data_IF_039306590592
#
_entry.id   IF_039306590592
#
_cell.length_a   1.000
_cell.length_b   1.000
_cell.length_c   1.000
_cell.angle_alpha   90.00
_cell.angle_beta   90.00
_cell.angle_gamma   90.00
#
_symmetry.space_group_name_H-M   'P 1'
#
loop_
_entity.id
_entity.type
_entity.pdbx_description
1 polymer ?
#
# COMPACT_ATOMS: atom_id res chain seq x y z
N UNK A 1 12.97 19.60 24.06
CA UNK A 1 13.87 19.19 22.67
C UNK A 1 13.33 19.06 21.41
N UNK A 2 12.29 17.79 21.13
CA UNK A 2 11.34 17.55 19.85
C UNK A 2 10.61 18.92 19.05
N UNK A 3 10.51 19.44 20.32
CA UNK A 3 10.01 21.02 19.52
C UNK A 3 10.43 21.95 18.59
N UNK A 4 12.38 21.65 18.46
CA UNK A 4 13.01 22.51 17.57
C UNK A 4 13.44 21.59 16.56
N UNK A 5 13.17 20.87 16.35
CA UNK A 5 13.62 19.96 15.15
C UNK A 5 13.46 20.06 13.95
N UNK A 6 13.40 20.45 12.61
CA UNK A 6 12.88 20.64 11.67
C UNK A 6 14.09 19.61 10.49
N UNK A 7 13.08 19.04 10.14
CA UNK A 7 13.78 17.80 9.04
C UNK A 7 13.71 18.55 7.97
N UNK A 8 14.87 18.29 7.05
CA UNK A 8 15.05 19.07 5.82
C UNK A 8 14.21 18.02 4.99
N UNK A 9 13.27 18.28 3.87
CA UNK A 9 12.97 17.22 3.17
C UNK A 9 13.87 17.22 2.02
N UNK A 10 15.03 16.32 1.68
CA UNK A 10 15.93 16.13 0.16
C UNK A 10 14.76 16.32 -0.96
N UNK A 11 15.49 17.43 -1.93
CA UNK A 11 14.94 17.00 -3.76
C UNK A 11 15.12 15.75 -4.28
N UNK A 12 16.12 14.73 -3.89
CA UNK A 12 16.01 13.58 -4.51
C UNK A 12 15.13 12.99 -3.05
N UNK A 13 14.59 12.12 -3.72
CA UNK A 13 13.18 11.40 -3.75
C UNK A 13 13.61 9.78 -3.10
N UNK A 14 12.88 9.25 -2.35
CA UNK A 14 13.51 7.78 -2.36
C UNK A 14 13.39 7.00 -3.59
N UNK A 15 11.93 7.58 -4.56
CA UNK A 15 11.91 6.33 -5.91
C UNK A 15 13.34 6.96 -6.60
N UNK A 16 13.62 8.00 -6.11
CA UNK A 16 14.92 8.75 -7.57
C UNK A 16 15.91 7.75 -7.19
N UNK A 17 16.10 7.28 -5.89
CA UNK A 17 17.53 6.75 -5.41
C UNK A 17 16.98 5.02 -5.84
N UNK A 18 15.68 4.86 -5.73
CA UNK A 18 15.35 3.47 -5.95
C UNK A 18 15.14 3.10 -7.62
N UNK A 19 15.37 3.85 -8.54
CA UNK A 19 15.36 3.82 -9.78
C UNK A 19 16.55 3.75 -10.14
N UNK A 20 18.26 4.39 -9.45
CA UNK A 20 19.06 4.17 -9.85
C UNK A 20 19.66 2.98 -9.29
N UNK A 21 19.61 2.56 -7.70
CA UNK A 21 20.40 1.38 -7.14
C UNK A 21 19.17 0.09 -7.61
N UNK A 22 18.08 0.61 -8.54
CA UNK A 22 17.28 -1.24 -8.35
C UNK A 22 16.58 -1.86 -7.18
N UNK A 23 16.67 -1.11 -5.98
CA UNK A 23 16.31 -1.73 -4.95
C UNK A 23 14.97 -0.97 -4.30
N UNK A 24 14.53 -1.43 -3.75
CA UNK A 24 13.50 -1.28 -2.50
C UNK A 24 13.82 -1.17 -1.20
N UNK A 25 13.18 -0.11 -0.80
CA UNK A 25 13.71 -0.33 0.55
C UNK A 25 13.36 -0.96 2.09
N UNK A 26 13.90 -2.11 1.98
CA UNK A 26 13.66 -3.11 2.73
C UNK A 26 14.63 -3.81 4.02
N UNK A 27 14.44 -3.91 5.03
CA UNK A 27 15.25 -4.49 6.04
C UNK A 27 15.38 -5.78 6.13
N UNK A 28 15.79 -6.51 6.41
CA UNK A 28 15.59 -8.02 7.05
C UNK A 28 17.08 -7.92 8.49
N UNK A 29 16.27 -7.86 9.61
CA UNK A 29 16.54 -8.06 10.95
C UNK A 29 16.69 -9.31 11.67
N UNK A 30 18.18 -9.72 11.01
CA UNK A 30 18.77 -11.20 11.32
C UNK A 30 19.18 -11.19 12.32
N UNK A 31 18.25 -12.47 13.10
CA UNK A 31 17.93 -12.23 14.87
C UNK A 31 18.36 -13.82 14.90
N UNK A 32 19.00 -14.35 16.20
CA UNK A 32 19.27 -15.25 16.80
C UNK A 32 21.02 -15.85 17.54
N UNK A 33 21.37 -16.61 18.25
CA UNK A 33 22.15 -16.39 18.96
C UNK A 33 23.86 -16.35 18.23
N UNK A 34 24.81 -15.95 19.06
CA UNK A 34 25.93 -15.61 18.29
C UNK A 34 26.88 -16.94 17.75
N UNK A 35 27.09 -16.61 16.54
CA UNK A 35 27.44 -18.13 16.09
C UNK A 35 26.62 -18.95 15.26
N UNK A 36 25.34 -18.66 15.41
CA UNK A 36 23.82 -19.30 14.70
C UNK A 36 24.48 -18.60 12.82
N UNK A 37 24.84 -18.15 11.85
CA UNK A 37 25.45 -17.94 10.64
C UNK A 37 24.94 -16.88 10.19
N UNK A 38 24.28 -15.92 11.08
CA UNK A 38 23.62 -14.98 10.76
C UNK A 38 24.10 -13.59 9.70
N UNK A 39 25.85 -13.13 10.10
CA UNK A 39 26.45 -12.68 9.19
C UNK A 39 27.10 -13.63 8.09
N UNK A 40 26.82 -14.90 8.31
CA UNK A 40 27.66 -15.50 6.32
C UNK A 40 26.18 -15.48 5.80
N UNK A 41 24.76 -15.97 6.21
CA UNK A 41 23.80 -15.59 4.98
C UNK A 41 23.41 -14.37 4.45
N UNK A 42 23.68 -13.47 5.32
CA UNK A 42 23.55 -11.85 5.06
C UNK A 42 24.62 -11.45 3.80
N UNK A 43 25.70 -11.59 4.30
CA UNK A 43 26.53 -11.56 3.30
C UNK A 43 26.79 -12.33 1.45
N UNK A 44 26.47 -13.18 1.97
CA UNK A 44 26.07 -13.80 0.59
C UNK A 44 24.75 -13.57 -0.07
N UNK A 45 23.88 -12.75 0.62
CA UNK A 45 22.53 -12.23 0.00
C UNK A 45 22.66 -10.98 -0.58
N UNK A 46 23.58 -10.21 0.16
CA UNK A 46 24.08 -9.00 -0.52
C UNK A 46 24.98 -9.13 -1.29
N UNK A 47 26.10 -10.23 -1.60
CA UNK A 47 26.87 -10.28 -2.97
C UNK A 47 25.68 -10.67 -3.57
N UNK A 48 24.89 -11.56 -3.79
CA UNK A 48 23.86 -11.73 -4.78
C UNK A 48 23.36 -10.99 -5.34
N UNK A 49 22.97 -9.66 -4.70
CA UNK A 49 22.06 -8.85 -4.84
C UNK A 49 22.58 -7.86 -5.92
N UNK A 50 24.15 -7.31 -5.16
CA UNK A 50 24.41 -6.64 -5.84
C UNK A 50 25.16 -6.79 -7.35
N UNK A 51 25.57 -8.37 -7.39
CA UNK A 51 25.89 -9.51 -8.72
C UNK A 51 24.96 -8.77 -9.60
N UNK A 52 23.76 -8.77 -8.96
CA UNK A 52 22.42 -8.68 -9.88
C UNK A 52 21.84 -7.19 -10.01
N UNK A 53 22.46 -6.14 -9.72
CA UNK A 53 22.55 -4.84 -10.03
C UNK A 53 21.93 -4.08 -9.28
N UNK A 54 21.28 -4.72 -7.69
CA UNK A 54 20.81 -4.15 -6.67
C UNK A 54 21.56 -3.68 -5.91
N UNK A 55 21.34 -2.35 -5.14
CA UNK A 55 22.04 -1.87 -4.42
C UNK A 55 21.98 -2.56 -2.40
N UNK A 56 22.92 -3.30 -2.04
CA UNK A 56 22.75 -3.86 -0.87
C UNK A 56 23.51 -3.65 0.27
N UNK A 57 23.02 -3.55 1.42
CA UNK A 57 23.84 -3.50 2.48
C UNK A 57 24.16 -4.04 3.76
N UNK A 58 24.98 -4.88 4.10
CA UNK A 58 24.85 -5.72 5.55
C UNK A 58 25.47 -4.69 6.59
N UNK A 59 24.66 -4.67 7.91
CA UNK A 59 25.22 -3.97 9.19
C UNK A 59 25.58 -4.61 9.85
N UNK A 60 26.87 -5.37 10.65
CA UNK A 60 26.55 -5.75 11.28
C UNK A 60 26.91 -5.07 12.88
N UNK A 61 26.95 -5.80 13.99
CA UNK A 61 26.56 -5.45 15.38
C UNK A 61 28.01 -5.14 15.69
N UNK A 62 29.13 -5.89 15.19
CA UNK A 62 30.34 -5.71 16.16
C UNK A 62 31.30 -4.53 15.30
N UNK A 63 30.53 -4.15 13.89
CA UNK A 63 31.23 -3.16 13.34
C UNK A 63 30.85 -1.74 13.90
N UNK A 64 29.67 -1.44 13.76
CA UNK A 64 29.21 0.02 14.23
C UNK A 64 29.90 0.29 15.82
N UNK A 65 30.07 -0.86 16.50
CA UNK A 65 31.05 -0.30 17.28
C UNK A 65 32.40 0.04 17.52
N UNK A 66 32.60 -0.12 16.29
CA UNK A 66 34.06 0.88 16.36
C UNK A 66 33.70 1.90 15.70
N UNK A 67 32.89 2.26 15.53
CA UNK A 67 32.71 4.20 14.99
C UNK A 67 31.35 4.67 15.92
N UNK A 68 29.89 4.20 14.85
CA UNK A 68 28.85 4.99 15.49
C UNK A 68 28.65 4.68 16.88
N UNK A 69 28.25 3.16 17.54
CA UNK A 69 28.84 3.05 18.66
C UNK A 69 29.90 2.79 19.93
N UNK A 70 30.89 3.52 19.50
CA UNK A 70 32.13 3.29 19.87
C UNK A 70 32.21 3.57 21.40
N UNK A 71 30.94 4.32 21.89
CA UNK A 71 30.85 4.66 23.31
C UNK A 71 30.08 3.62 24.26
N UNK A 72 29.49 2.39 23.71
CA UNK A 72 28.86 1.74 24.38
C UNK A 72 29.37 0.42 24.77
N UNK A 73 29.19 -0.04 26.10
CA UNK A 73 29.52 -1.29 26.06
C UNK A 73 28.90 -2.19 26.04
N UNK A 74 28.26 -3.09 27.26
CA UNK A 74 27.89 -4.53 26.96
C UNK A 74 26.56 -5.00 27.68
N UNK A 75 26.67 -3.63 28.68
CA UNK A 75 25.50 -3.58 29.42
C UNK A 75 24.05 -3.88 29.13
N UNK A 76 22.91 -3.83 29.80
CA UNK A 76 21.73 -3.88 29.05
C UNK A 76 21.04 -2.54 28.30
N UNK A 77 21.49 -1.34 28.66
CA UNK A 77 20.76 -0.50 28.15
C UNK A 77 22.19 0.32 27.23
N UNK A 78 23.46 0.09 27.18
CA UNK A 78 23.97 0.02 25.94
C UNK A 78 23.62 -0.60 24.77
N UNK A 79 23.10 -1.95 25.29
CA UNK A 79 22.63 -2.85 24.00
C UNK A 79 21.50 -2.09 23.72
N UNK A 80 20.43 -1.86 24.20
CA UNK A 80 19.09 -1.65 23.86
C UNK A 80 19.56 -0.43 22.47
N UNK A 81 20.50 1.11 23.70
CA UNK A 81 20.81 2.24 22.53
C UNK A 81 21.48 1.80 20.94
N UNK A 82 22.37 0.36 21.04
CA UNK A 82 22.98 -0.14 20.42
C UNK A 82 22.44 -0.24 18.90
N UNK A 83 20.93 -1.31 19.51
CA UNK A 83 20.07 -1.43 18.46
C UNK A 83 19.32 -0.80 18.14
N UNK A 84 19.05 0.64 19.02
CA UNK A 84 18.06 1.96 18.68
C UNK A 84 18.61 2.84 17.19
N UNK A 85 20.44 2.81 17.76
CA UNK A 85 20.95 3.40 16.24
C UNK A 85 21.35 2.38 15.28
N UNK A 86 21.66 1.02 15.07
CA UNK A 86 21.49 0.34 14.17
C UNK A 86 20.10 0.34 13.24
N UNK A 87 19.12 0.49 14.33
CA UNK A 87 17.65 0.64 13.22
C UNK A 87 17.31 1.87 12.72
N UNK A 88 17.66 2.74 13.20
CA UNK A 88 18.15 4.37 12.80
C UNK A 88 19.00 4.41 11.45
N UNK A 89 20.14 3.39 11.53
CA UNK A 89 21.17 3.75 10.30
C UNK A 89 20.34 2.25 9.63
N UNK A 90 19.72 1.67 9.22
CA UNK A 90 19.58 0.62 8.69
C UNK A 90 18.01 1.30 7.91
N UNK A 91 17.11 2.28 8.35
CA UNK A 91 16.27 2.81 8.28
C UNK A 91 16.82 3.95 7.05
N UNK A 92 17.63 4.55 7.52
CA UNK A 92 18.21 5.70 6.54
C UNK A 92 18.76 4.97 5.10
N UNK A 93 19.78 4.14 5.23
CA UNK A 93 20.57 2.83 4.32
C UNK A 93 19.13 2.78 3.36
N UNK A 94 17.77 2.15 3.90
CA UNK A 94 16.26 1.66 3.12
C UNK A 94 16.10 2.54 2.25
N UNK A 95 16.15 4.05 2.91
CA UNK A 95 15.48 5.19 2.64
C UNK A 95 16.18 5.38 1.33
N UNK A 96 17.78 5.22 1.09
CA UNK A 96 18.74 5.80 0.56
C UNK A 96 18.85 5.20 -0.77
N UNK A 97 17.63 3.77 -1.03
CA UNK A 97 17.18 3.06 -1.74
C UNK A 97 18.14 1.60 -1.69
N UNK A 98 18.64 1.30 -0.38
CA UNK A 98 19.51 -0.03 -0.56
C UNK A 98 18.55 -1.34 0.27
N UNK A 99 18.66 -2.94 -0.18
CA UNK A 99 17.97 -3.64 0.74
C UNK A 99 19.14 -3.41 1.98
N UNK A 100 18.63 -3.56 3.27
CA UNK A 100 19.84 -3.95 4.22
C UNK A 100 19.53 -4.95 5.25
N UNK A 101 20.89 -5.45 5.33
CA UNK A 101 20.43 -6.61 6.14
C UNK A 101 21.74 -6.51 7.59
N UNK A 102 20.17 -6.44 8.53
CA UNK A 102 21.08 -6.44 9.45
C UNK A 102 21.13 -7.30 10.38
N UNK A 103 22.80 -7.47 10.76
CA UNK A 103 23.21 -8.79 11.70
C UNK A 103 23.66 -8.38 12.84
N UNK A 104 22.95 -8.13 13.80
CA UNK A 104 22.53 -7.68 15.49
C UNK A 104 22.34 -8.94 16.53
N UNK A 105 23.00 -8.66 17.86
CA UNK A 105 22.30 -9.63 18.66
C UNK A 105 21.13 -8.76 19.33
N UNK A 106 20.22 -8.97 18.89
CA UNK A 106 18.70 -8.90 19.36
C UNK A 106 17.85 -10.06 20.22
N UNK A 107 18.31 -9.61 21.81
CA UNK A 107 18.16 -11.00 22.40
C UNK A 107 16.18 -11.11 22.84
N UNK A 108 16.05 -10.07 23.30
CA UNK A 108 14.66 -9.91 23.49
C UNK A 108 13.46 -9.94 22.77
N UNK A 109 12.24 -9.83 22.87
CA UNK A 109 11.28 -9.14 21.79
C UNK A 109 11.00 -8.09 21.46
N UNK A 110 11.28 -7.47 22.86
CA UNK A 110 10.85 -5.92 23.10
C UNK A 110 12.17 -4.96 22.17
N UNK A 111 12.90 -5.88 22.05
CA UNK A 111 14.32 -4.91 21.50
C UNK A 111 13.65 -5.14 19.77
N UNK A 112 13.26 -6.25 18.94
CA UNK A 112 12.79 -6.56 17.52
C UNK A 112 11.87 -5.57 17.71
N UNK A 113 10.78 -5.58 18.64
CA UNK A 113 9.35 -4.95 18.32
C UNK A 113 10.31 -3.25 18.19
N UNK A 114 10.95 -2.91 18.58
CA UNK A 114 11.40 -1.59 19.46
C UNK A 114 12.44 -0.94 17.51
N UNK A 115 12.87 -2.21 16.91
CA UNK A 115 14.01 -2.13 15.74
C UNK A 115 12.88 -1.96 14.27
N UNK A 116 11.52 -2.86 14.75
CA UNK A 116 9.86 -3.16 13.83
C UNK A 116 9.80 -1.27 13.99
N UNK A 117 9.00 -1.07 14.88
CA UNK A 117 8.67 0.53 15.45
C UNK A 117 9.08 1.34 14.75
N UNK A 118 10.78 1.28 14.68
CA UNK A 118 11.51 2.32 13.99
C UNK A 118 11.41 2.32 12.64
N UNK A 119 11.45 1.05 12.03
CA UNK A 119 11.87 0.92 10.56
C UNK A 119 10.26 1.14 10.03
N UNK A 120 9.48 0.53 10.49
CA UNK A 120 8.15 0.10 9.58
C UNK A 120 7.43 1.20 8.78
N UNK A 121 7.20 2.29 9.78
CA UNK A 121 7.51 4.25 9.33
C UNK A 121 7.84 3.90 8.11
N UNK A 122 8.95 3.80 7.29
CA UNK A 122 9.79 3.96 6.14
C UNK A 122 10.34 2.54 5.08
N UNK A 123 9.99 1.60 5.86
CA UNK A 123 10.69 0.55 5.31
C UNK A 123 10.58 -0.66 5.39
N UNK A 124 10.01 -1.78 4.57
CA UNK A 124 10.03 -3.33 5.10
C UNK A 124 10.42 -4.04 5.95
N UNK A 125 10.17 -4.30 6.36
CA UNK A 125 11.10 -4.97 7.70
C UNK A 125 10.49 -6.72 7.74
N UNK A 126 11.41 -6.97 7.84
CA UNK A 126 11.69 -8.69 7.71
C UNK A 126 12.61 -9.36 9.48
N UNK A 127 11.52 -10.09 9.84
CA UNK A 127 12.18 -10.54 11.28
C UNK A 127 13.03 -12.09 10.63
N UNK A 128 14.45 -11.74 10.87
CA UNK A 128 15.01 -13.36 10.23
C UNK A 128 15.42 -13.73 11.28
N UNK A 129 14.54 -15.04 11.38
CA UNK A 129 15.32 -16.10 12.94
C UNK A 129 16.25 -17.23 12.30
N UNK A 130 17.77 -16.86 12.43
CA UNK A 130 18.66 -18.11 12.89
C UNK A 130 18.53 -19.19 14.08
N UNK A 131 17.66 -20.27 13.47
CA UNK A 131 17.18 -20.93 14.98
C UNK A 131 18.09 -22.16 15.59
N UNK A 132 19.84 -22.03 14.92
CA UNK A 132 20.40 -22.52 16.14
C UNK A 132 20.69 -22.80 17.22
N UNK A 133 20.23 -23.30 17.95
CA UNK A 133 20.57 -23.96 19.43
C UNK A 133 22.35 -23.65 20.10
N UNK A 134 22.30 -23.27 21.38
CA UNK A 134 23.27 -22.94 22.11
C UNK A 134 24.22 -24.04 21.54
N UNK A 135 24.09 -25.11 21.79
CA UNK A 135 24.99 -26.20 21.62
C UNK A 135 26.06 -26.75 20.23
N UNK A 136 25.18 -25.90 19.30
CA UNK A 136 24.87 -25.96 17.29
C UNK A 136 26.34 -24.85 17.57
N UNK A 137 25.60 -23.64 18.36
CA UNK A 137 26.48 -22.35 18.11
C UNK A 137 27.86 -22.58 18.76
N UNK A 138 27.43 -22.83 19.96
CA UNK A 138 29.24 -23.53 20.86
C UNK A 138 30.12 -24.86 20.29
N UNK A 139 29.43 -25.45 19.18
CA UNK A 139 30.39 -26.21 18.11
C UNK A 139 31.06 -25.73 17.26
N UNK A 140 30.39 -24.16 16.25
CA UNK A 140 30.84 -23.69 15.41
C UNK A 140 32.16 -22.08 16.12
N UNK A 141 31.95 -22.38 17.79
CA UNK A 141 32.49 -21.56 18.29
C UNK A 141 33.11 -20.38 17.23
N UNK A 142 34.02 -19.47 16.21
CA UNK A 142 34.06 -19.05 14.98
C UNK A 142 35.15 -18.19 15.58
N UNK A 143 34.79 -17.14 16.80
CA UNK A 143 35.23 -16.06 17.23
C UNK A 143 35.83 -16.38 18.84
N UNK A 144 36.01 -18.36 19.73
CA UNK A 144 36.32 -18.57 20.96
C UNK A 144 34.96 -18.08 21.92
N UNK A 145 33.93 -17.15 22.03
CA UNK A 145 33.57 -16.39 22.29
C UNK A 145 32.69 -17.54 23.53
N UNK A 146 32.13 -18.73 22.87
CA UNK A 146 31.55 -19.80 23.45
C UNK A 146 32.69 -19.95 24.56
N UNK A 147 33.52 -20.71 24.29
CA UNK A 147 34.75 -21.25 25.04
C UNK A 147 35.14 -20.28 26.19
N UNK A 148 35.10 -18.50 26.21
CA UNK A 148 35.36 -17.68 27.48
C UNK A 148 33.74 -17.81 28.10
N UNK A 149 32.65 -17.47 27.38
CA UNK A 149 31.54 -17.89 28.45
C UNK A 149 31.12 -19.06 29.10
N UNK A 150 31.57 -19.68 28.78
CA UNK A 150 31.69 -21.27 29.74
C UNK A 150 32.56 -21.42 30.55
N UNK A 151 33.42 -20.29 30.73
CA UNK A 151 34.63 -20.23 31.27
C UNK A 151 34.52 -19.59 32.46
N UNK A 152 33.15 -18.81 32.26
CA UNK A 152 32.89 -16.96 33.03
C UNK A 152 33.92 -16.16 33.02
N UNK A 153 35.02 -16.21 31.92
CA UNK A 153 35.50 -14.94 31.54
C UNK A 153 34.54 -13.56 30.66
N UNK A 154 33.28 -14.29 30.46
CA UNK A 154 31.94 -13.12 29.59
C UNK A 154 30.91 -12.98 30.11
N UNK A 155 30.88 -12.17 30.89
CA UNK A 155 29.38 -11.87 31.50
C UNK A 155 28.47 -11.32 30.62
N UNK A 156 27.39 -11.80 31.21
CA UNK A 156 25.80 -11.30 30.21
C UNK A 156 25.99 -12.19 29.12
N UNK A 157 26.82 -13.52 28.44
CA UNK A 157 26.67 -14.09 27.10
C UNK A 157 25.39 -14.50 27.15
N UNK A 158 24.74 -14.01 25.77
CA UNK A 158 23.48 -13.99 25.23
C UNK A 158 23.15 -15.76 25.16
N UNK A 159 22.52 -16.71 25.56
CA UNK A 159 22.37 -18.21 25.77
C UNK A 159 22.83 -18.60 26.15
N UNK A 160 23.98 -18.21 27.35
CA UNK A 160 24.96 -18.89 28.36
C UNK A 160 24.91 -18.16 29.72
N UNK A 161 24.85 -17.11 29.65
CA UNK A 161 24.89 -16.27 30.97
C UNK A 161 23.59 -15.21 31.02
N UNK A 162 23.12 -14.89 30.01
CA UNK A 162 21.72 -14.09 30.02
C UNK A 162 20.93 -14.37 28.51
N UNK A 163 19.72 -14.56 28.81
CA UNK A 163 18.21 -14.95 28.11
C UNK A 163 18.43 -14.72 26.55
N UNK A 164 18.07 -15.27 25.81
CA UNK A 164 17.13 -15.42 24.35
C UNK A 164 16.21 -15.57 24.17
N UNK A 165 15.46 -14.71 23.84
CA UNK A 165 13.87 -14.83 23.34
C UNK A 165 13.41 -15.59 22.23
N UNK A 166 13.42 -16.55 21.65
CA UNK A 166 13.07 -16.69 20.44
C UNK A 166 11.43 -15.93 19.37
N UNK A 167 11.83 -15.76 18.48
CA UNK A 167 10.58 -15.00 18.05
C UNK A 167 9.54 -15.89 17.60
N UNK A 168 8.20 -15.54 18.12
CA UNK A 168 6.83 -16.40 18.53
C UNK A 168 6.07 -16.79 16.32
N UNK A 169 7.12 -15.16 15.77
CA UNK A 169 6.02 -15.46 15.05
C UNK A 169 7.13 -14.73 13.64
N UNK A 170 7.91 -15.31 13.56
CA UNK A 170 8.96 -14.52 12.75
C UNK A 170 8.77 -14.52 11.47
N UNK A 171 9.23 -13.59 10.01
CA UNK A 171 8.37 -13.24 9.01
C UNK A 171 9.61 -14.77 8.20
N UNK A 172 10.56 -14.61 8.48
CA UNK A 172 11.52 -15.93 7.92
C UNK A 172 12.22 -16.57 8.82
N UNK A 173 12.16 -18.11 9.33
CA UNK A 173 12.78 -18.79 9.80
C UNK A 173 14.04 -19.87 8.83
N UNK A 174 15.08 -19.76 9.56
CA UNK A 174 16.20 -20.66 8.88
C UNK A 174 16.88 -22.00 10.02
N UNK A 175 16.35 -23.23 9.67
CA UNK A 175 17.04 -24.46 10.32
C UNK A 175 18.65 -24.35 10.18
N UNK A 176 19.11 -24.56 11.38
CA UNK A 176 20.52 -24.55 11.22
C UNK A 176 21.31 -25.86 10.92
N UNK A 177 20.59 -26.72 10.04
CA UNK A 177 20.88 -27.80 9.29
C UNK A 177 20.80 -27.25 7.68
N UNK A 178 20.36 -26.02 7.58
CA UNK A 178 20.07 -25.33 5.80
C UNK A 178 21.38 -24.29 5.71
N UNK A 179 21.69 -24.80 4.19
CA UNK A 179 22.85 -23.88 4.16
C UNK A 179 22.96 -22.72 3.56
N UNK A 180 23.72 -22.34 3.72
CA UNK A 180 23.67 -20.76 3.88
C UNK A 180 23.59 -19.95 2.52
N UNK A 181 24.01 -20.99 1.12
CA UNK A 181 23.67 -21.01 -0.23
C UNK A 181 22.07 -20.32 -0.15
N UNK A 182 21.55 -21.45 0.21
CA UNK A 182 20.10 -21.68 0.25
C UNK A 182 19.13 -20.73 0.98
N UNK A 183 19.92 -20.25 2.33
CA UNK A 183 19.35 -19.64 2.93
C UNK A 183 19.33 -17.55 2.47
N UNK A 184 20.93 -18.17 1.70
CA UNK A 184 20.63 -16.96 0.92
C UNK A 184 19.90 -16.28 -0.39
N UNK A 185 19.41 -17.27 -1.11
CA UNK A 185 18.74 -17.31 -2.21
C UNK A 185 17.53 -17.28 -1.67
N UNK A 186 16.62 -17.28 -0.50
CA UNK A 186 15.81 -16.97 -0.11
C UNK A 186 15.70 -15.59 0.56
N UNK A 187 16.37 -15.01 0.86
CA UNK A 187 16.31 -13.79 1.21
C UNK A 187 16.76 -12.97 -0.06
N UNK A 188 17.08 -12.97 -1.24
CA UNK A 188 17.23 -12.33 -2.12
C UNK A 188 15.91 -12.20 -2.99
N UNK A 189 15.58 -13.66 -3.02
CA UNK A 189 14.05 -13.80 -3.52
C UNK A 189 13.19 -12.55 -2.48
N UNK A 190 12.95 -12.60 -1.25
CA UNK A 190 12.21 -12.00 -0.96
C UNK A 190 12.55 -10.40 -0.58
N UNK A 191 13.64 -9.97 -1.13
CA UNK A 191 14.34 -8.39 -1.18
C UNK A 191 13.74 -8.14 -2.58
N UNK A 192 13.93 -9.27 -3.58
CA UNK A 192 13.65 -8.84 -5.13
C UNK A 192 11.51 -8.81 -5.06
N UNK A 193 11.47 -9.41 -4.35
CA UNK A 193 10.25 -9.38 -4.30
C UNK A 193 9.16 -8.62 -3.16
N UNK A 194 9.59 -7.91 -2.93
CA UNK A 194 9.45 -7.21 -1.19
C UNK A 194 8.51 -6.07 -2.13
N UNK A 195 7.12 -6.50 -1.47
CA UNK A 195 5.97 -5.41 -2.61
C UNK A 195 5.77 -4.45 -1.42
N UNK A 196 4.11 -3.87 -2.29
CA UNK A 196 4.04 -2.43 -0.81
C UNK A 196 3.56 -3.08 0.03
N UNK A 197 3.54 -2.89 1.52
CA UNK A 197 2.84 -3.06 2.51
C UNK A 197 1.54 -2.38 2.16
N UNK A 198 0.58 -3.00 1.46
CA UNK A 198 -0.79 -2.63 1.25
C UNK A 198 -1.33 -2.01 2.29
N UNK A 199 -1.51 -3.06 3.51
CA UNK A 199 -1.86 -2.42 5.27
C UNK A 199 -1.88 -1.10 5.33
N UNK A 200 -0.56 -0.85 5.26
CA UNK A 200 0.08 0.64 5.60
C UNK A 200 -0.68 1.59 4.47
N UNK A 201 -0.49 1.02 2.91
CA UNK A 201 -1.06 2.27 2.38
C UNK A 201 -2.52 2.60 2.64
N UNK A 202 -3.45 1.47 2.54
CA UNK A 202 -4.46 1.57 3.01
C UNK A 202 -5.05 2.20 4.43
N UNK A 203 -4.20 2.28 5.41
CA UNK A 203 -4.23 3.26 6.54
C UNK A 203 -4.02 4.38 6.15
N UNK A 204 -3.06 4.90 5.30
CA UNK A 204 -2.69 6.14 5.21
C UNK A 204 -3.87 7.16 4.03
N UNK A 205 -4.44 5.77 3.12
CA UNK A 205 -5.12 6.55 2.05
C UNK A 205 -6.19 6.66 2.76
N UNK A 206 -7.23 5.51 4.05
CA UNK A 206 -8.58 5.94 4.40
C UNK A 206 -8.33 7.20 5.53
N UNK A 207 -7.35 7.70 6.10
CA UNK A 207 -7.02 8.73 6.95
C UNK A 207 -7.30 9.58 5.79
N UNK A 208 -6.20 10.00 5.25
CA UNK A 208 -6.51 10.89 4.26
C UNK A 208 -7.75 11.09 3.27
N UNK A 209 -8.53 10.11 2.74
CA UNK A 209 -10.06 9.89 2.29
C UNK A 209 -10.65 10.80 3.82
N UNK A 210 -11.08 10.26 4.46
CA UNK A 210 -11.57 10.59 5.73
C UNK A 210 -11.28 12.24 5.78
N UNK A 211 -10.51 12.67 6.21
CA UNK A 211 -9.93 14.07 6.68
C UNK A 211 -10.82 15.04 5.32
N UNK A 212 -10.08 14.56 4.87
CA UNK A 212 -11.28 15.41 2.88
C UNK A 212 -12.29 15.17 3.32
N UNK A 213 -13.18 13.98 3.29
CA UNK A 213 -14.86 14.10 3.73
C UNK A 213 -14.69 15.26 3.97
N UNK A 214 -14.62 15.23 6.04
CA UNK A 214 -14.72 16.31 6.81
C UNK A 214 -14.55 18.10 5.93
N UNK A 215 -13.22 18.15 5.81
CA UNK A 215 -13.11 19.24 4.71
C UNK A 215 -14.66 19.74 3.74
N UNK A 216 -14.55 18.31 2.97
CA UNK A 216 -16.07 18.63 1.83
C UNK A 216 -17.23 19.43 2.68
N UNK A 217 -17.27 18.74 3.64
CA UNK A 217 -18.69 18.77 4.71
C UNK A 217 -18.60 20.02 5.18
N UNK A 218 -17.74 20.93 5.57
CA UNK A 218 -17.59 22.35 5.85
C UNK A 218 -18.19 23.57 4.63
N UNK A 219 -17.77 22.92 3.36
CA UNK A 219 -17.97 24.12 2.32
C UNK A 219 -19.79 23.00 2.36
N UNK A 220 -19.85 22.27 2.09
CA UNK A 220 -21.16 21.41 1.46
C UNK A 220 -22.40 22.30 2.66
N UNK A 221 -21.89 22.36 3.89
CA UNK A 221 -23.13 22.72 4.87
C UNK A 221 -22.90 24.62 5.12
N UNK A 222 -22.04 24.83 4.23
CA UNK A 222 -21.35 26.15 4.31
C UNK A 222 -21.26 27.13 3.11
N UNK A 223 -20.89 28.07 2.96
CA UNK A 223 -20.51 28.68 1.75
C UNK A 223 -19.06 28.63 0.53
N UNK A 224 -19.65 28.53 -0.23
CA UNK A 224 -18.24 27.96 -1.64
C UNK A 224 -18.47 28.72 -2.13
N UNK A 225 -17.54 29.25 -3.50
CA UNK A 225 -17.40 29.57 -4.51
C UNK A 225 -17.31 28.42 -5.71
N UNK A 226 -17.39 28.83 -7.13
CA UNK A 226 -18.11 27.68 -8.02
C UNK A 226 -17.32 28.84 -9.37
N UNK A 227 -16.32 27.90 -9.88
CA UNK A 227 -15.84 28.21 -11.07
C UNK A 227 -15.99 27.45 -11.87
N UNK A 228 -16.09 27.72 -13.76
CA UNK A 228 -15.76 26.53 -14.65
C UNK A 228 -14.40 26.40 -15.77
N UNK A 229 -13.85 25.11 -15.13
CA UNK A 229 -12.83 25.04 -16.25
C UNK A 229 -13.25 25.05 -17.29
N UNK A 230 -12.07 24.56 -18.55
CA UNK A 230 -12.22 25.02 -20.07
C UNK A 230 -13.21 23.91 -20.60
N UNK A 231 -13.65 22.69 -20.29
CA UNK A 231 -14.62 22.53 -20.82
C UNK A 231 -15.93 22.30 -20.11
N UNK A 232 -16.02 23.20 -19.32
CA UNK A 232 -17.20 24.01 -18.69
C UNK A 232 -17.66 22.76 -17.78
N UNK A 233 -17.18 22.36 -17.12
CA UNK A 233 -17.18 21.41 -15.72
C UNK A 233 -17.00 22.45 -14.59
N UNK A 234 -17.86 22.11 -13.21
CA UNK A 234 -17.62 23.09 -12.43
C UNK A 234 -16.65 22.78 -11.80
N UNK A 235 -15.62 23.59 -10.86
CA UNK A 235 -14.80 23.35 -9.98
C UNK A 235 -15.46 24.06 -8.76
N UNK A 236 -15.41 23.61 -6.71
CA UNK A 236 -15.38 24.32 -5.87
C UNK A 236 -14.33 24.37 -5.11
N UNK A 237 -14.45 25.73 -4.35
CA UNK A 237 -13.64 25.55 -3.46
C UNK A 237 -13.73 24.22 -2.50
N UNK A 238 -14.11 23.14 -2.24
CA UNK A 238 -14.36 22.00 -1.76
C UNK A 238 -13.55 21.16 -2.40
N UNK A 239 -13.21 21.00 -3.69
CA UNK A 239 -12.42 20.40 -4.85
C UNK A 239 -11.01 20.58 -4.68
N UNK A 240 -10.71 21.78 -4.14
CA UNK A 240 -9.47 22.47 -4.20
C UNK A 240 -8.74 22.02 -2.96
N UNK A 241 -9.81 22.31 -1.99
CA UNK A 241 -8.83 21.80 -0.61
C UNK A 241 -8.90 20.78 0.15
N UNK A 242 -10.17 19.76 -0.88
CA UNK A 242 -10.16 18.40 -0.60
C UNK A 242 -8.30 17.71 -1.13
N UNK A 243 -8.21 18.25 -2.19
CA UNK A 243 -7.19 18.09 -3.19
C UNK A 243 -5.89 18.66 -2.43
N UNK A 244 -5.80 19.68 -1.84
CA UNK A 244 -4.74 19.74 -1.30
C UNK A 244 -4.38 18.83 0.35
N UNK A 245 -5.09 18.39 0.58
CA UNK A 245 -5.42 17.85 1.65
C UNK A 245 -5.12 16.33 1.47
N UNK A 246 -5.35 15.80 0.86
CA UNK A 246 -5.22 14.21 -0.11
C UNK A 246 -3.53 14.39 -0.28
N UNK A 247 -3.34 15.36 -1.16
CA UNK A 247 -1.80 15.29 -2.09
C UNK A 247 -0.91 15.56 -0.91
N UNK A 248 -1.38 16.42 0.27
CA UNK A 248 -0.28 16.96 1.59
C UNK A 248 -0.26 15.25 2.27
N UNK A 249 -0.89 14.79 2.69
CA UNK A 249 -0.77 13.58 3.64
C UNK A 249 -0.04 12.44 2.51
N UNK A 250 -0.32 11.87 1.47
CA UNK A 250 0.06 11.14 0.97
C UNK A 250 1.28 11.21 0.29
N UNK A 251 2.15 12.75 0.13
CA UNK A 251 3.32 12.69 -0.13
C UNK A 251 4.10 12.81 0.87
N UNK A 252 3.96 13.29 1.96
CA UNK A 252 3.80 12.98 3.38
C UNK A 252 4.69 11.59 3.98
N UNK A 253 3.48 10.69 3.43
CA UNK A 253 3.61 9.18 3.82
C UNK A 253 4.94 8.72 3.26
N UNK A 254 4.33 8.87 1.22
CA UNK A 254 5.03 8.28 0.26
C UNK A 254 5.65 9.01 -0.63
N UNK A 255 7.15 9.74 0.25
CA UNK A 255 7.36 10.96 -1.12
C UNK A 255 8.23 10.07 -2.43
N UNK A 256 7.96 9.17 -2.28
CA UNK A 256 8.70 8.30 -3.75
C UNK A 256 7.25 8.11 -4.55
N UNK A 257 6.08 8.03 -4.34
CA UNK A 257 4.94 7.88 -5.04
C UNK A 257 4.65 9.27 -5.32
N UNK A 258 4.34 9.02 -6.82
CA UNK A 258 4.02 10.17 -7.96
C UNK A 258 2.43 10.54 -7.70
N UNK A 259 1.64 11.45 -8.18
CA UNK A 259 0.35 11.76 -8.19
C UNK A 259 0.03 12.05 -9.15
N UNK A 260 -1.34 11.45 -9.66
CA UNK A 260 -2.62 11.91 -10.77
C UNK A 260 -3.91 12.08 -9.80
N UNK A 261 -3.79 13.65 -9.80
CA UNK A 261 -5.29 14.39 -8.93
C UNK A 261 -5.74 14.84 -10.10
N UNK A 262 -7.27 14.84 -10.06
CA UNK A 262 -7.99 15.60 -11.31
C UNK A 262 -7.89 17.15 -11.30
N UNK A 263 -7.28 17.92 -9.88
CA UNK A 263 -7.18 19.01 -9.58
C UNK A 263 -5.62 19.50 -9.68
N UNK A 264 -4.83 18.59 -10.44
CA UNK A 264 -3.61 19.21 -10.23
C UNK A 264 -2.51 18.33 -11.97
N UNK A 265 -1.93 19.55 -12.06
CA UNK A 265 -1.33 19.32 -13.15
C UNK A 265 -0.40 18.29 -13.46
N UNK A 266 -0.14 17.10 -14.43
CA UNK A 266 0.22 15.90 -14.85
C UNK A 266 1.33 16.46 -15.24
N UNK A 267 2.34 16.31 -14.96
CA UNK A 267 4.07 16.82 -15.39
C UNK A 267 4.50 15.43 -16.21
N UNK A 268 3.79 13.91 -16.34
CA UNK A 268 4.03 13.26 -16.91
C UNK A 268 5.44 11.86 -15.89
N UNK A 269 5.41 12.77 -14.85
CA UNK A 269 6.70 12.16 -13.94
C UNK A 269 6.49 10.58 -13.24
N UNK A 270 5.39 10.49 -13.10
CA UNK A 270 4.34 9.06 -12.67
C UNK A 270 5.05 8.07 -14.36
N UNK A 271 5.24 8.55 -15.30
CA UNK A 271 5.38 7.53 -16.64
C UNK A 271 6.63 7.11 -16.11
N UNK A 272 7.70 7.78 -14.91
CA UNK A 272 9.06 7.09 -15.26
C UNK A 272 9.29 5.82 -14.28
N UNK A 273 8.26 5.24 -14.66
CA UNK A 273 7.77 4.01 -13.14
C UNK A 273 8.94 3.42 -12.48
N UNK A 274 9.04 3.46 -11.56
CA UNK A 274 9.21 2.01 -10.27
C UNK A 274 8.60 2.30 -9.25
N UNK A 275 8.10 3.43 -8.57
CA UNK A 275 7.36 3.48 -7.31
C UNK A 275 6.05 3.28 -7.38
N UNK A 276 5.44 3.49 -8.14
CA UNK A 276 4.31 3.07 -8.91
C UNK A 276 3.33 4.72 -8.48
N UNK A 277 1.88 5.04 -8.29
CA UNK A 277 1.27 6.39 -8.46
C UNK A 277 -0.17 6.50 -7.69
N UNK A 278 -0.62 7.54 -6.84
CA UNK A 278 -1.71 7.54 -6.63
C UNK A 278 -2.43 8.36 -7.35
N UNK A 279 -3.83 7.62 -7.77
CA UNK A 279 -4.61 8.33 -8.98
C UNK A 279 -5.80 8.79 -8.06
N UNK A 280 -6.13 10.01 -7.74
CA UNK A 280 -7.03 10.63 -7.13
C UNK A 280 -7.94 11.70 -8.06
N UNK A 281 -9.27 11.41 -7.11
CA UNK A 281 -10.43 11.95 -7.52
C UNK A 281 -10.70 12.68 -5.88
N UNK A 282 -10.47 14.23 -5.69
CA UNK A 282 -10.79 14.72 -4.46
C UNK A 282 -12.44 15.25 -4.45
N UNK A 283 -13.39 15.09 -5.02
CA UNK A 283 -14.60 15.19 -5.28
C UNK A 283 -15.32 14.58 -6.39
N UNK A 284 -15.47 13.43 -6.93
CA UNK A 284 -16.30 13.05 -7.56
C UNK A 284 -17.77 13.15 -7.73
N UNK A 285 -18.14 13.44 -8.37
CA UNK A 285 -19.45 13.80 -8.30
C UNK A 285 -19.96 15.46 -8.50
N UNK A 286 -19.13 16.34 -8.51
CA UNK A 286 -18.97 18.27 -8.46
C UNK A 286 -21.08 18.31 -8.06
N UNK A 287 -21.36 17.80 -9.77
CA UNK A 287 -22.64 18.24 -10.01
C UNK A 287 -23.95 17.89 -8.40
N UNK A 288 -23.22 16.62 -8.30
CA UNK A 288 -24.24 15.71 -7.13
C UNK A 288 -24.29 16.76 -5.83
N UNK A 289 -22.14 17.12 -5.64
CA UNK A 289 -22.59 17.79 -4.51
C UNK A 289 -23.54 19.38 -4.86
N UNK A 290 -23.35 20.00 -5.98
CA UNK A 290 -24.17 21.37 -6.47
C UNK A 290 -25.39 20.93 -6.02
N UNK A 291 -25.68 20.08 -6.41
CA UNK A 291 -27.30 19.45 -6.04
C UNK A 291 -27.76 19.37 -4.83
N UNK A 292 -26.83 19.11 -3.92
CA UNK A 292 -27.22 18.21 -2.61
C UNK A 292 -28.27 17.19 -2.33
N UNK A 293 -27.29 16.45 -3.06
CA UNK A 293 -28.38 14.72 -3.03
C UNK A 293 -27.68 13.88 -2.56
N UNK A 294 -26.07 14.41 -1.79
CA UNK A 294 -25.50 13.54 -1.22
C UNK A 294 -24.96 11.95 -1.62
N UNK A 295 -24.76 12.11 -3.46
CA UNK A 295 -23.59 11.65 -4.15
C UNK A 295 -22.89 11.44 -5.18
N UNK A 296 -22.09 12.22 -4.19
CA UNK A 296 -20.87 12.57 -4.53
C UNK A 296 -19.64 11.57 -3.31
N UNK A 297 -18.45 11.33 -3.62
CA UNK A 297 -17.53 10.97 -3.26
C UNK A 297 -15.88 11.43 -3.37
N UNK A 298 -14.72 10.91 -2.56
CA UNK A 298 -13.30 11.15 -2.01
C UNK A 298 -13.50 9.87 -3.06
N UNK A 299 -12.49 9.98 -3.93
CA UNK A 299 -11.72 8.60 -4.58
C UNK A 299 -10.04 8.51 -4.81
N UNK A 300 -9.76 7.45 -4.20
CA UNK A 300 -8.08 7.27 -4.11
C UNK A 300 -7.81 5.80 -4.30
N UNK A 301 -7.22 5.82 -5.42
CA UNK A 301 -6.72 4.65 -6.31
C UNK A 301 -4.61 4.59 -5.73
N UNK A 302 -4.27 3.49 -5.99
CA UNK A 302 -2.80 3.12 -5.62
C UNK A 302 -2.67 1.83 -6.98
N UNK A 303 -1.68 2.71 -7.53
CA UNK A 303 -1.09 1.55 -9.25
C UNK A 303 -0.01 1.71 -8.89
N UNK A 304 0.55 0.10 -9.35
CA UNK A 304 2.24 -0.28 -9.59
C UNK A 304 1.86 -0.70 -10.99
N UNK A 305 2.90 0.32 -11.60
CA UNK A 305 2.93 -0.31 -12.83
C UNK A 305 1.31 -0.14 -14.08
N UNK A 306 1.03 -1.13 -14.45
CA UNK A 306 -0.39 -0.85 -15.04
C UNK A 306 -1.39 -1.42 -14.40
N UNK A 307 -1.22 -2.23 -13.24
CA UNK A 307 -2.32 -2.45 -12.49
C UNK A 307 -2.57 -2.05 -11.41
N UNK A 308 -3.74 -1.56 -10.68
CA UNK A 308 -4.33 -0.99 -9.38
C UNK A 308 -3.94 -1.88 -8.47
N UNK A 309 -3.65 -0.82 -7.00
CA UNK A 309 -3.20 -2.74 -6.50
C UNK A 309 -3.70 -2.55 -5.15
N UNK A 310 -4.77 -0.97 -4.71
CA UNK A 310 -5.37 -0.71 -3.43
C UNK A 310 -6.14 0.35 -3.81
N UNK A 311 -7.30 0.81 -3.29
CA UNK A 311 -8.94 1.48 -3.19
C UNK A 311 -8.98 2.44 -1.85
N UNK A 312 -9.27 3.05 -2.16
CA UNK A 312 -10.33 4.23 -1.17
C UNK A 312 -11.49 4.86 -1.54
N UNK A 313 -13.03 4.59 -1.46
CA UNK A 313 -14.04 5.08 -2.04
C UNK A 313 -14.35 6.02 -0.90
N UNK A 314 -14.61 6.94 -0.11
CA UNK A 314 -15.10 7.76 0.91
C UNK A 314 -16.54 8.35 0.25
N UNK A 315 -17.51 8.15 0.98
CA UNK A 315 -19.15 8.95 0.72
C UNK A 315 -19.41 10.09 1.78
N UNK A 316 -18.97 11.13 1.70
CA UNK A 316 -19.09 12.26 3.01
C UNK A 316 -20.43 11.94 3.50
N UNK A 317 -21.25 12.18 2.95
CA UNK A 317 -23.07 12.45 3.17
C UNK A 317 -23.23 11.42 4.01
N UNK A 318 -22.66 10.14 3.61
CA UNK A 318 -23.21 9.06 4.87
C UNK A 318 -21.95 8.60 5.37
N UNK A 319 -21.41 9.17 5.56
CA UNK A 319 -20.11 9.14 6.78
C UNK A 319 -19.60 7.57 6.60
N UNK A 320 -19.14 7.12 5.42
CA UNK A 320 -19.00 5.74 5.26
C UNK A 320 -17.55 5.33 3.80
N UNK A 321 -16.95 4.54 4.54
CA UNK A 321 -15.80 4.28 3.65
C UNK A 321 -15.78 2.78 3.07
N UNK A 322 -15.60 3.10 1.56
CA UNK A 322 -15.21 1.40 1.03
C UNK A 322 -13.57 1.52 0.73
N UNK A 323 -12.97 -0.09 1.30
CA UNK A 323 -11.52 0.15 0.78
C UNK A 323 -11.19 -1.51 0.03
N UNK A 324 -10.21 -1.26 -0.52
CA UNK A 324 -9.68 -2.75 -1.26
C UNK A 324 -8.17 -2.91 -0.99
N UNK A 325 -7.34 -4.48 -1.27
CA UNK A 325 -6.44 -3.87 -2.09
C UNK A 325 -5.94 -5.40 -2.13
N UNK A 326 -5.66 -6.03 -3.10
CA UNK A 326 -5.17 -6.89 -3.58
C UNK A 326 -4.80 -8.45 -2.29
N UNK A 327 -5.53 -9.38 -2.72
CA UNK A 327 -5.43 -10.29 -0.96
C UNK A 327 -5.78 -9.57 0.29
N UNK A 328 -6.28 -8.76 0.53
CA UNK A 328 -6.90 -8.28 1.19
C UNK A 328 -8.35 -8.52 1.43
N UNK A 329 -8.96 -8.49 0.52
CA UNK A 329 -10.11 -7.77 -0.25
C UNK A 329 -10.80 -6.68 0.13
N UNK A 330 -12.46 -6.96 -0.14
CA UNK A 330 -12.93 -5.58 -0.40
C UNK A 330 -13.82 -4.93 0.84
N UNK A 331 -14.09 -4.19 1.46
CA UNK A 331 -14.47 -3.93 2.83
C UNK A 331 -15.17 -2.40 3.03
N UNK A 332 -16.22 -2.41 3.69
CA UNK A 332 -16.73 -1.48 4.25
C UNK A 332 -17.04 -1.07 5.63
N UNK A 333 -16.66 0.18 5.81
CA UNK A 333 -16.78 1.01 7.26
C UNK A 333 -17.17 2.14 7.39
N UNK A 334 -17.89 2.36 8.97
CA UNK A 334 -18.52 3.92 9.13
C UNK A 334 -16.82 4.95 9.58
N UNK A 335 -16.90 6.05 9.21
CA UNK A 335 -15.82 7.01 9.99
C UNK A 335 -15.59 6.38 11.01
N UNK A 336 -16.54 6.25 11.84
CA UNK A 336 -15.75 6.53 13.61
C UNK A 336 -15.46 4.95 13.58
N UNK A 337 -15.10 4.04 12.76
CA UNK A 337 -14.24 2.93 12.87
C UNK A 337 -12.90 3.01 12.18
N UNK A 338 -12.45 4.27 12.45
CA UNK A 338 -11.13 4.69 12.02
C UNK A 338 -10.43 4.73 13.20
N UNK A 339 -10.05 4.22 14.12
CA UNK A 339 -9.44 4.28 15.72
C UNK A 339 -7.98 3.72 15.36
N UNK A 340 -7.52 3.70 16.24
CA UNK A 340 -6.12 3.52 16.22
C UNK A 340 -5.70 2.30 16.40
N UNK A 341 -6.82 1.46 16.72
CA UNK A 341 -6.46 -0.20 16.68
C UNK A 341 -7.25 -0.68 15.66
N UNK A 342 -7.61 0.04 14.35
CA UNK A 342 -8.06 -0.47 13.27
C UNK A 342 -7.13 -0.79 12.10
N UNK A 343 -7.39 -2.19 11.99
CA UNK A 343 -6.51 -2.67 10.54
C UNK A 343 -7.30 -3.17 9.46
N UNK A 344 -6.71 -2.57 8.61
CA UNK A 344 -7.00 -3.29 7.03
C UNK A 344 -7.46 -4.45 6.93
N UNK A 345 -9.15 -4.75 6.73
CA UNK A 345 -10.02 -6.23 6.86
C UNK A 345 -10.39 -6.39 8.12
N UNK A 346 -10.87 -5.28 8.58
CA UNK A 346 -11.43 -4.91 9.79
C UNK A 346 -12.98 -4.21 8.98
N UNK A 347 -14.26 -4.68 9.50
CA UNK A 347 -15.34 -4.24 9.01
C UNK A 347 -16.59 -4.87 7.91
N UNK A 348 -17.33 -4.29 6.99
CA UNK A 348 -18.27 -5.47 6.39
C UNK A 348 -17.54 -5.64 5.18
N UNK A 349 -17.13 -6.93 4.99
CA UNK A 349 -16.26 -7.85 4.03
C UNK A 349 -17.63 -7.91 2.95
N UNK A 350 -16.66 -7.60 1.57
CA UNK A 350 -17.69 -7.11 0.62
C UNK A 350 -17.77 -8.35 -0.61
N UNK A 351 -18.96 -8.57 -1.11
CA UNK A 351 -19.15 -9.56 -1.66
C UNK A 351 -20.31 -9.44 -2.91
N UNK A 352 -20.03 -9.53 -4.83
CA UNK A 352 -20.54 -9.19 -5.26
C UNK A 352 -21.70 -10.55 -5.68
N UNK A 353 -23.11 -10.04 -6.02
CA UNK A 353 -24.12 -11.30 -6.09
C UNK A 353 -23.78 -12.17 -7.02
N UNK A 354 -24.40 -13.46 -7.10
CA UNK A 354 -24.23 -14.44 -8.05
C UNK A 354 -25.45 -14.64 -8.77
N UNK A 355 -26.39 -13.00 -8.62
CA UNK A 355 -27.43 -12.67 -9.82
C UNK A 355 -27.55 -13.06 -11.07
N UNK A 356 -27.95 -14.17 -11.89
CA UNK A 356 -27.24 -13.64 -13.40
C UNK A 356 -28.39 -13.69 -14.63
N UNK A 357 -29.43 -13.46 -13.62
CA UNK A 357 -31.44 -13.14 -14.63
C UNK A 357 -32.10 -12.26 -13.72
N UNK A 358 -32.99 -11.25 -14.06
CA UNK A 358 -33.61 -10.28 -13.63
C UNK A 358 -32.63 -9.68 -13.25
N UNK A 359 -31.69 -8.64 -13.69
CA UNK A 359 -30.38 -7.78 -13.27
C UNK A 359 -30.68 -6.76 -12.72
N UNK A 360 -30.11 -6.10 -11.90
CA UNK A 360 -30.29 -5.12 -11.20
C UNK A 360 -28.78 -3.90 -11.68
N UNK A 361 -29.54 -3.07 -12.75
CA UNK A 361 -28.62 -1.87 -13.47
C UNK A 361 -27.80 -0.57 -13.23
N UNK A 362 -26.84 -0.55 -12.33
CA UNK A 362 -26.96 0.91 -12.53
C UNK A 362 -26.48 1.69 -13.74
N UNK A 363 -27.46 2.84 -13.35
CA UNK A 363 -26.91 4.24 -14.70
C UNK A 363 -26.72 5.52 -13.77
N UNK A 364 -25.87 6.25 -14.85
CA UNK A 364 -25.57 7.36 -14.24
C UNK A 364 -26.94 8.46 -14.60
N UNK A 365 -26.81 9.22 -12.94
CA UNK A 365 -27.95 10.42 -12.59
C UNK A 365 -27.85 11.64 -13.47
N UNK A 366 -26.31 11.79 -13.69
CA UNK A 366 -26.07 13.09 -14.88
C UNK A 366 -26.00 13.13 -16.04
N UNK A 367 -25.34 11.52 -16.53
CA UNK A 367 -24.84 11.97 -17.52
C UNK A 367 -25.38 10.06 -18.12
N UNK A 368 -26.73 9.98 -18.55
CA UNK A 368 -27.19 8.74 -19.66
C UNK A 368 -27.23 9.24 -20.93
N UNK A 369 -26.25 8.44 -21.57
CA UNK A 369 -26.06 8.31 -23.03
C UNK A 369 -27.24 7.67 -24.16
N UNK A 370 -27.12 7.84 -25.42
CA UNK A 370 -28.02 6.91 -26.20
C UNK A 370 -27.61 5.62 -25.90
N UNK A 371 -26.23 5.31 -26.26
CA UNK A 371 -25.81 4.36 -25.93
C UNK A 371 -26.49 3.49 -25.12
N UNK A 372 -26.47 3.75 -23.84
CA UNK A 372 -27.12 3.00 -22.49
C UNK A 372 -28.54 3.15 -22.61
N UNK A 373 -29.00 3.77 -23.35
CA UNK A 373 -30.76 4.23 -23.14
C UNK A 373 -31.44 2.37 -24.33
N UNK A 374 -30.24 2.68 -25.35
CA UNK A 374 -30.74 1.48 -26.08
C UNK A 374 -30.29 -0.30 -25.70
N UNK A 375 -28.88 -0.13 -25.39
CA UNK A 375 -29.10 -1.02 -24.37
C UNK A 375 -29.67 -1.39 -23.06
N UNK A 376 -30.42 -0.50 -22.65
CA UNK A 376 -31.35 -0.60 -21.80
C UNK A 376 -32.86 -1.13 -22.48
N UNK A 377 -32.60 -0.83 -23.25
CA UNK A 377 -34.25 -1.17 -24.52
C UNK A 377 -34.10 -2.95 -24.75
N UNK A 378 -32.94 -2.86 -25.26
CA UNK A 378 -32.79 -4.34 -26.11
C UNK A 378 -32.65 -5.74 -24.73
N UNK A 379 -32.26 -5.00 -23.38
CA UNK A 379 -32.59 -6.33 -22.55
C UNK A 379 -33.36 -6.05 -21.01
N UNK A 380 -34.62 -4.88 -21.59
CA UNK A 380 -35.75 -5.45 -20.43
C UNK A 380 -35.87 -6.43 -20.05
N UNK A 381 -36.35 -7.51 -20.69
CA UNK A 381 -36.84 -8.53 -20.06
C UNK A 381 -35.61 -9.34 -19.38
N UNK A 382 -34.42 -8.84 -19.27
CA UNK A 382 -33.34 -9.41 -18.47
C UNK A 382 -32.92 -8.88 -17.09
N UNK A 383 -33.91 -7.49 -17.14
CA UNK A 383 -33.67 -6.12 -16.37
C UNK A 383 -34.72 -6.61 -15.12
N UNK A 384 -34.42 -6.44 -14.04
CA UNK A 384 -35.45 -6.67 -12.82
C UNK A 384 -35.30 -4.95 -12.44
N UNK A 385 -34.80 -3.96 -12.23
CA UNK A 385 -34.25 -2.82 -11.84
C UNK A 385 -32.86 -2.19 -12.15
N UNK A 386 -33.56 -0.88 -12.89
CA UNK A 386 -32.29 0.46 -12.78
C UNK A 386 -32.35 1.33 -11.92
N UNK A 387 -30.82 1.17 -11.26
CA UNK A 387 -30.70 1.56 -10.30
C UNK A 387 -30.28 3.12 -10.66
N UNK A 388 -30.17 4.38 -10.55
CA UNK A 388 -29.86 5.62 -11.08
C UNK A 388 -29.13 6.31 -9.56
N UNK A 389 -27.39 6.43 -10.35
CA UNK A 389 -27.35 6.88 -9.12
C UNK A 389 -25.62 7.40 -9.58
N UNK A 390 -25.01 8.36 -9.06
CA UNK A 390 -24.24 9.37 -9.31
C UNK A 390 -22.81 8.82 -8.67
N UNK A 391 -21.41 9.17 -9.01
CA UNK A 391 -20.26 9.08 -8.82
C UNK A 391 -19.59 7.63 -8.99
N UNK A 392 -18.79 7.30 -8.11
CA UNK A 392 -18.19 5.96 -8.25
C UNK A 392 -18.75 4.96 -7.23
N UNK A 393 -20.19 5.58 -6.39
CA UNK A 393 -21.09 4.42 -5.97
C UNK A 393 -21.67 3.48 -6.84
N UNK A 394 -21.36 3.31 -7.68
CA UNK A 394 -21.77 2.77 -9.08
C UNK A 394 -21.43 1.16 -8.33
N UNK A 395 -20.14 1.38 -8.59
CA UNK A 395 -19.12 0.18 -8.54
C UNK A 395 -19.69 -0.31 -6.92
N UNK A 396 -19.62 0.56 -5.54
CA UNK A 396 -20.27 0.25 -4.85
C UNK A 396 -21.26 -0.60 -4.47
N UNK A 397 -22.48 -0.05 -5.30
CA UNK A 397 -23.13 -1.13 -4.84
C UNK A 397 -23.14 -2.58 -5.49
N UNK A 398 -22.85 -2.85 -6.66
CA UNK A 398 -22.02 -4.08 -7.31
C UNK A 398 -21.49 -4.50 -6.31
N UNK A 399 -20.02 -4.17 -5.84
CA UNK A 399 -19.53 -4.88 -4.52
C UNK A 399 -20.03 -5.19 -2.95
N UNK A 400 -21.48 -4.23 -2.99
CA UNK A 400 -22.23 -4.32 -1.89
C UNK A 400 -23.26 -6.12 -2.41
N UNK A 401 -23.02 -6.47 -3.46
CA UNK A 401 -24.13 -7.21 -3.95
C UNK A 401 -25.61 -6.91 -4.10
N UNK A 402 -25.61 -5.12 -4.16
CA UNK A 402 -27.14 -4.63 -4.50
C UNK A 402 -27.13 -4.38 -6.03
N UNK A 403 -26.28 -4.19 -6.66
CA UNK A 403 -26.25 -4.56 -8.24
C UNK A 403 -25.44 -5.24 -8.94
N UNK A 404 -25.86 -5.43 -10.11
CA UNK A 404 -25.45 -6.35 -10.63
C UNK A 404 -24.28 -5.92 -12.12
N UNK A 405 -24.73 -5.22 -12.45
CA UNK A 405 -23.96 -4.87 -13.85
C UNK A 405 -24.14 -2.70 -13.96
N UNK A 406 -22.63 -2.35 -13.95
CA UNK A 406 -22.83 -1.21 -15.17
C UNK A 406 -22.04 -0.97 -16.29
N UNK A 407 -22.80 -0.51 -17.16
CA UNK A 407 -22.14 -1.06 -18.68
C UNK A 407 -22.18 0.85 -19.20
N UNK A 408 -21.31 1.27 -19.62
CA UNK A 408 -21.16 2.94 -20.60
C UNK A 408 -20.40 2.97 -21.28
N UNK A 409 -20.18 3.34 -22.48
CA UNK A 409 -19.69 3.51 -23.69
C UNK A 409 -18.97 4.96 -23.84
N UNK A 410 -17.75 5.20 -24.19
CA UNK A 410 -17.17 6.53 -24.11
C UNK A 410 -16.21 7.46 -23.60
N UNK A 411 -15.99 8.43 -24.05
CA UNK A 411 -14.51 9.02 -23.31
C UNK A 411 -14.55 9.99 -22.18
N UNK A 412 -15.47 9.92 -21.40
CA UNK A 412 -16.22 10.50 -20.62
C UNK A 412 -15.42 10.56 -19.06
N UNK A 413 -14.76 9.19 -19.10
CA UNK A 413 -14.39 9.22 -17.60
C UNK A 413 -12.49 8.90 -17.82
N UNK A 414 -12.02 9.23 -16.56
CA UNK A 414 -10.46 9.46 -16.40
C UNK A 414 -10.01 7.97 -15.30
N UNK A 415 -8.56 7.74 -15.35
CA UNK A 415 -8.39 6.91 -14.68
C UNK A 415 -8.80 7.14 -12.90
N UNK A 416 -8.83 8.84 -12.40
CA UNK A 416 -9.27 8.76 -11.20
C UNK A 416 -10.57 8.39 -10.70
N UNK A 417 -11.37 8.61 -11.64
CA UNK A 417 -13.04 7.92 -11.77
C UNK A 417 -13.23 6.24 -11.65
N UNK A 418 -12.31 5.80 -11.93
CA UNK A 418 -12.26 4.23 -11.79
C UNK A 418 -11.08 3.49 -11.13
N UNK A 419 -10.54 4.44 -10.97
CA UNK A 419 -9.13 3.45 -10.16
C UNK A 419 -10.11 2.52 -8.99
N UNK A 420 -9.81 3.43 -8.05
CA UNK A 420 -10.47 3.08 -6.68
C UNK A 420 -11.39 1.84 -7.04
N UNK A 421 -12.57 2.59 -7.72
CA UNK A 421 -13.69 1.33 -8.06
C UNK A 421 -13.68 0.19 -8.74
N UNK A 422 -12.12 0.50 -9.33
CA UNK A 422 -12.06 -0.91 -10.44
C UNK A 422 -11.59 -2.05 -8.74
N UNK A 423 -10.81 -1.80 -8.49
CA UNK A 423 -10.09 -3.07 -7.28
C UNK A 423 -10.66 -3.19 -6.08
N UNK A 424 -12.20 -2.59 -5.90
CA UNK A 424 -12.96 -2.66 -5.22
C UNK A 424 -14.08 -3.51 -5.57
N UNK A 425 -14.61 -3.60 -6.74
CA UNK A 425 -15.26 -4.43 -7.36
C UNK A 425 -13.96 -6.07 -7.80
N UNK A 426 -13.46 -5.56 -8.14
CA UNK A 426 -12.69 -7.00 -8.40
C UNK A 426 -12.41 -7.64 -7.30
N UNK A 427 -12.00 -6.82 -5.63
CA UNK A 427 -11.49 -7.77 -4.62
C UNK A 427 -12.87 -8.01 -3.97
N UNK A 428 -14.41 -8.03 -4.33
CA UNK A 428 -15.43 -7.79 -3.86
C UNK A 428 -15.55 -9.19 -5.04
N UNK A 429 -15.23 -9.64 -6.05
CA UNK A 429 -15.19 -10.91 -6.21
C UNK A 429 -15.78 -10.73 -8.31
N UNK A 430 -16.20 -9.36 -8.38
CA UNK A 430 -16.79 -8.91 -9.79
C UNK A 430 -15.62 -8.93 -11.15
N UNK A 431 -15.80 -8.34 -11.96
CA UNK A 431 -14.96 -7.92 -13.25
C UNK A 431 -15.34 -6.92 -13.87
N UNK A 432 -14.06 -6.05 -13.46
CA UNK A 432 -13.98 -4.72 -14.10
C UNK A 432 -13.19 -4.64 -15.98
N UNK A 433 -14.02 -3.69 -16.70
CA UNK A 433 -13.32 -3.98 -18.02
C UNK A 433 -13.76 -2.83 -18.68
N UNK A 434 -13.44 -2.13 -20.01
CA UNK A 434 -13.75 -1.72 -20.37
C UNK A 434 -15.17 -1.94 -21.18
N UNK A 435 -15.66 -0.64 -22.06
CA UNK A 435 -16.86 -1.54 -22.34
C UNK A 435 -16.93 -2.27 -23.52
N UNK A 436 -16.09 -2.70 -24.09
CA UNK A 436 -15.86 -3.93 -25.03
C UNK A 436 -15.18 -4.89 -24.23
N UNK A 437 -15.55 -5.52 -22.68
CA UNK A 437 -14.78 -6.51 -21.99
C UNK A 437 -13.39 -6.60 -21.97
N UNK A 438 -12.18 -5.51 -22.83
CA UNK A 438 -10.73 -5.59 -22.43
C UNK A 438 -10.05 -5.00 -20.97
N UNK A 439 -9.40 -5.47 -20.59
CA UNK A 439 -8.88 -4.76 -19.33
C UNK A 439 -8.40 -3.35 -19.84
N UNK A 440 -8.42 -2.84 -18.25
CA UNK A 440 -8.24 -1.18 -17.90
C UNK A 440 -6.85 -1.06 -17.50
N UNK A 441 -6.17 -1.13 -18.01
CA UNK A 441 -4.56 -0.84 -17.13
C UNK A 441 -4.74 1.15 -16.55
N UNK A 442 -4.17 0.99 -15.75
CA UNK A 442 -3.74 1.86 -14.71
C UNK A 442 -2.74 2.89 -15.39
N UNK A 443 -2.31 4.15 -14.72
CA UNK A 443 -0.95 4.63 -15.25
C UNK A 443 -0.43 4.75 -17.01
N UNK A 444 -1.54 4.96 -17.63
CA UNK A 444 -1.71 5.71 -18.77
C UNK A 444 -0.93 6.80 -19.02
N UNK A 445 -0.04 7.20 -20.23
CA UNK A 445 0.06 8.39 -21.02
C UNK A 445 -1.42 9.32 -21.03
N UNK A 446 -2.17 8.95 -21.25
CA UNK A 446 -3.15 9.83 -21.44
C UNK A 446 -4.26 9.01 -20.60
N UNK A 447 -4.85 9.75 -19.38
CA UNK A 447 -5.20 9.04 -18.90
C UNK A 447 -6.88 8.64 -18.68
N UNK A 448 -7.10 9.23 -19.75
CA UNK A 448 -8.94 9.21 -20.45
C UNK A 448 -9.28 7.86 -20.63
N UNK A 449 -10.22 7.31 -19.62
CA UNK A 449 -11.22 5.86 -20.44
C UNK A 449 -11.67 6.12 -21.48
N UNK A 450 -11.02 6.19 -22.63
CA UNK A 450 -11.75 6.64 -24.04
C UNK A 450 -13.02 4.82 -24.41
N UNK A 451 -12.91 4.33 -24.15
CA UNK A 451 -13.80 3.15 -24.38
C UNK A 451 -14.92 2.61 -23.22
N UNK A 452 -15.06 3.81 -22.45
CA UNK A 452 -15.98 3.58 -21.23
C UNK A 452 -15.67 2.55 -20.32
N UNK A 453 -16.61 1.85 -19.62
CA UNK A 453 -16.13 1.23 -18.83
C UNK A 453 -17.29 -0.18 -18.42
N UNK A 454 -17.19 -1.27 -18.10
CA UNK A 454 -18.08 -2.34 -17.75
C UNK A 454 -18.14 -3.02 -16.32
N UNK A 455 -18.59 -2.91 -15.36
CA UNK A 455 -18.67 -3.54 -14.10
C UNK A 455 -19.63 -4.44 -14.26
N UNK A 456 -19.16 -5.97 -13.86
CA UNK A 456 -20.20 -7.12 -13.90
C UNK A 456 -20.18 -7.76 -12.67
N UNK A 457 -21.01 -8.52 -11.96
CA UNK A 457 -21.00 -9.28 -10.50
C UNK A 457 -20.32 -10.96 -11.00
N UNK A 458 -20.72 -11.42 -12.22
CA UNK A 458 -20.63 -12.43 -13.13
C UNK A 458 -20.17 -12.26 -14.51
N UNK A 459 -19.08 -13.29 -15.29
CA UNK A 459 -18.97 -12.99 -16.34
C UNK A 459 -20.59 -13.44 -17.29
N UNK A 460 -20.76 -14.99 -16.43
CA UNK A 460 -22.13 -15.34 -16.46
C UNK A 460 -23.13 -14.49 -17.16
N UNK A 461 -23.20 -13.51 -16.26
CA UNK A 461 -24.64 -12.28 -16.72
C UNK A 461 -24.16 -11.80 -18.22
N UNK A 462 -22.99 -11.19 -18.86
CA UNK A 462 -22.94 -11.07 -20.14
C UNK A 462 -23.51 -11.96 -20.83
N UNK A 463 -23.45 -13.02 -20.92
CA UNK A 463 -24.31 -14.08 -22.01
C UNK A 463 -25.19 -14.11 -22.56
N UNK A 464 -26.43 -13.77 -22.02
CA UNK A 464 -27.53 -13.10 -22.16
C UNK A 464 -27.83 -11.76 -22.90
N UNK A 465 -26.76 -10.95 -22.79
CA UNK A 465 -27.01 -9.41 -22.80
C UNK A 465 -26.68 -8.92 -24.20
N UNK A 466 -27.25 -8.41 -25.05
CA UNK A 466 -27.00 -7.50 -26.30
C UNK A 466 -26.67 -6.18 -26.13
N UNK A 467 -25.91 -5.85 -26.73
CA UNK A 467 -25.07 -4.78 -26.60
C UNK A 467 -25.25 -4.01 -27.47
N UNK A 468 -25.89 -2.38 -27.79
CA UNK A 468 -25.88 -2.06 -29.21
C UNK A 468 -24.56 -1.62 -29.99
N UNK A 469 -24.87 -1.48 -31.72
CA UNK A 469 -23.40 -1.68 -32.16
C UNK A 469 -22.48 -0.52 -31.87
N UNK A 470 -21.25 -0.30 -32.59
CA UNK A 470 -20.43 0.54 -32.60
C UNK A 470 -20.85 0.99 -33.91
N UNK A 471 -20.99 2.37 -33.41
CA UNK A 471 -21.70 3.31 -34.74
C UNK A 471 -19.97 3.73 -35.42
#
# INVERSE_FOLDING_TARGET
MAENITPYLSRTSTADRMRITGSRPAVFWMTGLSGSGKSTVAALAEKKLTDAGHAALMIDGDTVRTGLCRGLGFSPEDRRENLRRIAELAKIAAMSGMTVFVCAISPTEADREQARAIISPDAAFFEVWMTADVKTCAARDPKGLYKKAFAGEIRDFTGVSAPYEPPRAPDIAFPASQSAESCADVLVRAALETDWDLRRLLCVMLDAAREASERIMEYYDGVYSVEYKEDKSPLTSADVTSNDCICAMLRNAFPEVELLSEEAQDTGRRLSDRAGVFIVDPLDGTKEFLSHNGEFCVSIGFAEGRKVRAGVIAVPDREVLYYAAEGIGAYKIPFDALTEDFSPGDGEKLHVSDRTDGLVVTVSRSHLDRDTEEFLALNRDKIAEVVTVGSCLKGCLIAEGRADLHWRRGAFMKEWDTAAMQIIAEEAGGRFTDSDGAPMPANREDPRNLNGMLIVNRPESLSSLVFPEKN
#
